data_IF_930161558991
#
_entry.id   IF_930161558991
#
_cell.length_a   1.000
_cell.length_b   1.000
_cell.length_c   1.000
_cell.angle_alpha   90.00
_cell.angle_beta   90.00
_cell.angle_gamma   90.00
#
_symmetry.space_group_name_H-M   'P 1'
#
loop_
_entity.id
_entity.type
_entity.pdbx_description
1 polymer ?
#
# COMPACT_ATOMS: atom_id res chain seq x y z
N UNK A 1 14.21 30.41 17.41
CA UNK A 1 14.54 28.92 16.71
C UNK A 1 13.35 28.28 17.01
N UNK A 2 12.90 27.59 15.52
CA UNK A 2 11.13 27.22 15.69
C UNK A 2 11.18 25.87 16.20
N UNK A 3 10.01 25.53 16.73
CA UNK A 3 10.02 23.86 17.09
C UNK A 3 8.78 23.37 16.49
N UNK A 4 8.47 22.24 15.78
CA UNK A 4 7.55 21.74 14.88
C UNK A 4 7.53 19.77 15.08
N UNK A 5 6.54 19.51 14.59
CA UNK A 5 6.18 18.00 14.50
C UNK A 5 6.84 17.18 13.56
N UNK A 6 7.07 15.93 13.37
CA UNK A 6 7.83 15.64 11.84
C UNK A 6 7.64 14.02 12.21
N UNK A 7 7.07 13.65 11.52
CA UNK A 7 7.54 11.38 11.18
C UNK A 7 8.43 11.64 10.75
N UNK A 8 9.15 10.51 11.80
CA UNK A 8 10.50 9.78 11.31
C UNK A 8 10.68 8.62 11.31
N UNK A 9 11.03 8.16 10.99
CA UNK A 9 11.20 6.74 10.28
C UNK A 9 12.38 5.88 11.05
N UNK A 10 12.44 5.64 12.56
CA UNK A 10 14.04 5.04 12.94
C UNK A 10 13.95 3.78 13.21
N UNK A 11 14.81 3.40 14.09
CA UNK A 11 15.34 2.01 14.12
C UNK A 11 15.16 1.88 15.95
N UNK A 12 14.20 1.11 16.55
CA UNK A 12 15.04 1.36 17.83
C UNK A 12 15.01 -0.53 18.18
N UNK A 13 15.61 -0.63 19.03
CA UNK A 13 15.71 -1.86 19.62
C UNK A 13 14.55 -2.22 20.94
N UNK A 14 13.73 -3.52 20.21
CA UNK A 14 12.30 -3.96 20.47
C UNK A 14 12.48 -4.98 21.59
N UNK A 15 12.77 -5.53 22.77
CA UNK A 15 12.68 -6.75 23.40
C UNK A 15 11.54 -7.46 23.32
N UNK A 16 11.19 -8.56 22.98
CA UNK A 16 10.64 -9.50 23.14
C UNK A 16 10.38 -10.11 24.22
N UNK A 17 9.33 -10.27 24.85
CA UNK A 17 9.04 -11.34 26.15
C UNK A 17 9.36 -12.79 26.05
N UNK A 18 9.71 -13.28 24.83
CA UNK A 18 9.45 -14.57 24.47
C UNK A 18 10.76 -15.17 24.75
N UNK A 19 11.83 -14.25 23.65
CA UNK A 19 13.33 -14.92 23.32
C UNK A 19 14.48 -14.21 24.50
N UNK A 20 13.74 -12.77 24.79
CA UNK A 20 14.95 -11.99 25.79
C UNK A 20 16.49 -11.41 24.51
N UNK A 21 15.68 -11.63 23.10
CA UNK A 21 16.94 -10.90 22.09
C UNK A 21 16.22 -9.71 22.04
N UNK A 22 17.09 -8.85 21.54
CA UNK A 22 17.19 -7.63 21.27
C UNK A 22 16.77 -7.31 19.52
N UNK A 23 15.33 -7.26 19.08
CA UNK A 23 15.83 -7.26 17.47
C UNK A 23 15.50 -5.61 17.37
N UNK A 24 16.01 -5.34 15.82
CA UNK A 24 16.14 -3.57 15.63
C UNK A 24 14.61 -3.90 14.74
N UNK A 25 13.65 -2.94 15.26
CA UNK A 25 12.19 -3.09 14.36
C UNK A 25 12.47 -1.50 13.81
N UNK A 26 12.39 -0.91 12.75
CA UNK A 26 12.03 0.40 12.07
C UNK A 26 10.60 0.83 12.32
N UNK A 27 10.51 2.09 13.22
CA UNK A 27 8.96 2.62 13.68
C UNK A 27 9.15 4.11 12.93
N UNK A 28 7.95 4.21 12.80
CA UNK A 28 7.70 5.95 12.39
C UNK A 28 6.92 6.50 13.45
N UNK A 29 7.76 7.32 14.12
CA UNK A 29 7.39 8.07 15.06
C UNK A 29 7.49 9.33 14.92
N UNK A 30 6.33 10.31 15.84
CA UNK A 30 6.08 11.70 15.47
C UNK A 30 7.13 11.91 17.07
N UNK A 31 7.62 12.83 16.09
CA UNK A 31 8.86 13.67 16.81
C UNK A 31 9.10 15.37 16.46
N UNK A 32 9.43 15.47 17.69
CA UNK A 32 9.28 17.16 17.89
C UNK A 32 10.70 17.70 17.24
N UNK A 33 10.90 18.54 16.16
CA UNK A 33 12.44 18.71 15.64
C UNK A 33 11.97 20.54 15.99
N UNK A 34 13.32 20.65 16.43
CA UNK A 34 14.11 22.12 16.53
C UNK A 34 15.33 22.61 15.24
N UNK A 35 14.48 24.12 14.10
CA UNK A 35 15.32 24.76 13.91
C UNK A 35 14.89 26.08 13.12
N UNK A 36 15.77 26.41 12.02
CA UNK A 36 15.29 27.76 11.47
C UNK A 36 13.93 27.36 10.90
N UNK A 37 12.93 28.38 11.05
CA UNK A 37 11.89 28.61 10.06
C UNK A 37 12.12 28.51 8.40
N UNK A 38 13.08 28.66 7.88
CA UNK A 38 13.17 28.78 6.61
C UNK A 38 13.55 26.91 6.17
N UNK A 39 14.22 26.10 7.20
CA UNK A 39 14.10 24.37 6.90
C UNK A 39 12.14 24.40 7.10
N UNK A 40 12.00 24.83 8.00
CA UNK A 40 10.12 24.40 7.04
C UNK A 40 9.87 24.71 6.26
N UNK A 41 9.99 25.74 5.61
CA UNK A 41 9.00 26.56 4.37
C UNK A 41 9.93 25.52 3.53
N UNK A 42 11.31 25.26 3.14
CA UNK A 42 11.36 24.40 2.29
C UNK A 42 11.43 23.36 1.99
N UNK A 43 10.77 22.69 3.68
CA UNK A 43 10.16 21.03 3.25
C UNK A 43 9.04 21.10 3.22
N UNK A 44 8.09 22.07 3.34
CA UNK A 44 7.06 22.39 2.75
C UNK A 44 6.52 22.59 1.43
N UNK A 45 7.64 23.42 0.69
CA UNK A 45 7.48 23.39 -0.86
C UNK A 45 7.91 21.94 -1.79
N UNK A 46 8.83 21.60 -0.91
CA UNK A 46 8.64 20.40 -1.61
C UNK A 46 7.77 18.97 -1.58
N UNK A 47 6.88 18.95 -0.25
CA UNK A 47 6.19 18.42 0.07
C UNK A 47 4.94 18.85 -1.36
N UNK A 48 4.92 20.39 -1.10
CA UNK A 48 4.10 20.98 -2.33
C UNK A 48 4.00 20.20 -3.60
N UNK A 49 5.50 19.99 -4.08
CA UNK A 49 5.73 20.06 -5.17
C UNK A 49 5.04 18.24 -5.84
N UNK A 50 5.78 17.26 -4.77
CA UNK A 50 5.20 16.31 -4.54
C UNK A 50 3.62 16.10 -4.60
N UNK A 51 3.04 17.13 -4.13
CA UNK A 51 1.73 16.57 -4.09
C UNK A 51 0.68 17.40 -5.28
N UNK A 52 1.06 18.63 -5.75
CA UNK A 52 1.01 19.03 -7.41
C UNK A 52 0.62 18.11 -7.90
N UNK A 53 2.39 17.21 -8.09
CA UNK A 53 2.11 16.31 -9.32
C UNK A 53 1.40 15.22 -8.83
N UNK A 54 1.11 14.76 -8.01
CA UNK A 54 0.44 13.48 -7.38
C UNK A 54 -1.29 13.75 -7.78
N UNK A 55 -1.70 14.92 -7.67
CA UNK A 55 -2.81 15.47 -7.90
C UNK A 55 -3.24 15.41 -9.38
N UNK A 56 -2.06 16.15 -10.26
CA UNK A 56 -2.44 15.89 -11.91
C UNK A 56 -1.90 14.70 -12.23
N UNK A 57 -1.45 13.61 -11.96
CA UNK A 57 -1.71 12.73 -12.54
C UNK A 57 -2.74 11.87 -11.91
N UNK A 58 -3.13 11.72 -10.71
CA UNK A 58 -4.87 11.60 -10.60
C UNK A 58 -5.90 11.80 -11.23
N UNK A 59 -5.20 13.05 -11.77
CA UNK A 59 -6.42 13.50 -12.92
C UNK A 59 -6.15 13.17 -14.16
N UNK A 60 -5.08 13.47 -14.83
CA UNK A 60 -4.99 13.23 -16.18
C UNK A 60 -4.98 11.46 -16.42
N UNK A 61 -4.67 10.75 -15.10
CA UNK A 61 -4.74 8.97 -15.69
C UNK A 61 -6.32 8.83 -15.56
N UNK A 62 -7.42 9.63 -14.68
CA UNK A 62 -8.37 9.69 -14.68
C UNK A 62 -9.43 9.88 -16.07
N UNK A 63 -9.03 10.78 -16.39
CA UNK A 63 -9.59 11.59 -17.57
C UNK A 63 -8.97 10.37 -19.26
N UNK A 64 -7.75 10.11 -19.40
CA UNK A 64 -7.16 9.03 -20.03
C UNK A 64 -8.11 7.42 -19.83
N UNK A 65 -8.33 7.12 -18.95
CA UNK A 65 -9.13 6.15 -18.46
C UNK A 65 -10.30 6.31 -18.88
N UNK A 66 -10.88 7.14 -18.46
CA UNK A 66 -12.33 7.50 -18.95
C UNK A 66 -12.73 7.89 -20.74
N UNK A 67 -11.57 8.63 -21.63
CA UNK A 67 -11.38 8.11 -22.64
C UNK A 67 -11.33 7.28 -23.15
N UNK A 68 -11.08 6.23 -22.83
CA UNK A 68 -10.78 4.79 -23.56
C UNK A 68 -11.97 4.14 -22.93
N UNK A 69 -12.75 4.18 -21.73
CA UNK A 69 -13.91 3.84 -21.63
C UNK A 69 -15.16 4.34 -22.52
N UNK A 70 -15.13 5.62 -22.91
CA UNK A 70 -15.92 6.02 -23.86
C UNK A 70 -15.52 5.32 -25.49
N UNK A 71 -14.61 4.71 -25.59
CA UNK A 71 -14.05 4.51 -27.20
C UNK A 71 -14.12 3.36 -27.38
N UNK A 72 -14.30 2.44 -26.42
CA UNK A 72 -13.97 0.77 -26.29
C UNK A 72 -14.90 -0.55 -27.46
N UNK A 73 -13.79 -0.66 -28.07
CA UNK A 73 -14.77 -1.79 -29.17
C UNK A 73 -15.18 -3.19 -28.55
N UNK A 74 -15.51 -3.93 -29.46
CA UNK A 74 -15.80 -5.28 -29.20
C UNK A 74 -14.76 -5.96 -29.32
N UNK A 75 -13.53 -5.38 -29.76
CA UNK A 75 -12.06 -6.09 -29.92
C UNK A 75 -11.47 -6.02 -28.73
N UNK A 76 -11.28 -4.67 -27.88
CA UNK A 76 -10.72 -3.52 -26.64
C UNK A 76 -11.42 -4.22 -25.40
N UNK A 77 -10.39 -4.22 -24.41
CA UNK A 77 -11.19 -4.35 -23.13
C UNK A 77 -10.32 -3.69 -22.09
N UNK A 78 -10.59 -3.28 -21.53
CA UNK A 78 -9.81 -2.45 -20.27
C UNK A 78 -9.54 -3.48 -18.77
N UNK A 79 -8.93 -3.80 -18.62
CA UNK A 79 -8.24 -4.24 -17.44
C UNK A 79 -8.09 -4.10 -16.34
N UNK A 80 -8.49 -3.57 -15.54
CA UNK A 80 -8.14 -3.06 -14.41
C UNK A 80 -7.64 -3.42 -12.80
N UNK A 81 -6.93 -3.60 -12.32
CA UNK A 81 -6.03 -4.54 -11.34
C UNK A 81 -5.92 -3.71 -10.23
N UNK A 82 -6.22 -3.95 -9.00
CA UNK A 82 -5.75 -3.17 -7.49
C UNK A 82 -4.57 -4.16 -7.18
N UNK A 83 -4.00 -3.39 -6.44
CA UNK A 83 -2.93 -3.69 -5.50
C UNK A 83 -3.27 -5.46 -4.99
N UNK A 84 -2.46 -6.11 -5.00
CA UNK A 84 -2.92 -7.37 -5.03
C UNK A 84 -2.14 -7.82 -2.73
N UNK A 85 -3.92 -8.12 -2.67
CA UNK A 85 -3.76 -7.92 -0.68
C UNK A 85 -3.12 -9.90 -0.24
N UNK A 86 -2.23 -9.86 0.53
CA UNK A 86 -1.49 -11.18 0.92
C UNK A 86 -2.75 -11.79 2.11
N UNK A 87 -3.59 -12.90 2.00
CA UNK A 87 -4.22 -13.47 2.33
C UNK A 87 -3.61 -14.36 3.51
N UNK A 88 -3.54 -15.11 4.54
CA UNK A 88 -2.87 -15.69 5.62
C UNK A 88 -4.33 -16.70 5.44
N UNK A 89 -3.64 -18.14 4.83
CA UNK A 89 -4.92 -19.15 4.56
C UNK A 89 -5.25 -19.63 6.20
N UNK A 90 -5.49 -19.79 6.96
CA UNK A 90 -6.41 -19.92 7.91
C UNK A 90 -7.15 -21.62 7.41
N UNK A 91 -6.65 -22.53 8.62
CA UNK A 91 -7.79 -24.07 8.00
C UNK A 91 -9.03 -23.75 8.97
N UNK A 92 -10.26 -23.70 8.02
CA UNK A 92 -11.63 -23.88 8.46
C UNK A 92 -11.64 -24.64 10.02
N UNK A 93 -11.23 -26.08 9.82
CA UNK A 93 -11.12 -26.53 11.66
C UNK A 93 -9.46 -26.81 11.83
N UNK A 94 -8.97 -26.12 12.44
CA UNK A 94 -7.64 -26.38 12.91
C UNK A 94 -7.57 -27.90 14.12
N UNK A 95 -6.92 -28.68 12.68
CA UNK A 95 -6.45 -29.90 14.02
C UNK A 95 -4.97 -29.29 14.99
N UNK A 96 -5.05 -29.69 16.48
CA UNK A 96 -3.95 -29.03 17.19
C UNK A 96 -2.57 -29.05 17.05
N UNK A 97 -2.38 -30.14 16.13
CA UNK A 97 -1.04 -30.12 15.72
C UNK A 97 -0.78 -28.99 14.95
N UNK A 98 -1.60 -28.27 14.15
CA UNK A 98 -1.21 -27.27 13.13
C UNK A 98 -0.52 -25.94 13.81
N UNK A 99 -0.95 -25.72 15.44
CA UNK A 99 -0.80 -24.77 16.05
C UNK A 99 0.88 -24.74 16.64
N UNK A 100 1.31 -25.68 16.25
CA UNK A 100 2.47 -25.43 16.84
C UNK A 100 3.76 -25.51 14.78
N UNK A 101 2.67 -25.94 13.55
CA UNK A 101 3.65 -25.81 12.19
C UNK A 101 3.44 -24.26 12.15
N UNK A 102 4.72 -24.15 11.96
CA UNK A 102 4.81 -22.53 11.81
C UNK A 102 5.34 -22.09 9.83
N UNK A 103 4.09 -22.47 9.07
CA UNK A 103 4.07 -22.01 7.47
C UNK A 103 2.37 -22.04 7.20
N UNK A 104 1.70 -20.58 7.91
CA UNK A 104 0.52 -20.50 7.28
C UNK A 104 0.98 -19.96 5.49
N UNK A 105 0.25 -21.00 4.76
CA UNK A 105 0.25 -20.70 3.61
C UNK A 105 -0.46 -19.27 2.79
N UNK A 106 0.31 -18.70 2.51
CA UNK A 106 -0.13 -17.09 2.04
C UNK A 106 -0.63 -17.41 0.94
N UNK A 107 -1.75 -16.83 -0.06
CA UNK A 107 -2.00 -16.15 -1.03
C UNK A 107 -2.37 -14.77 -1.28
N UNK A 108 -1.91 -14.47 -2.75
CA UNK A 108 -2.34 -12.93 -2.83
C UNK A 108 -3.78 -13.06 -3.67
N UNK A 109 -4.47 -12.11 -3.15
CA UNK A 109 -5.54 -11.86 -3.92
C UNK A 109 -5.43 -10.72 -5.23
N UNK A 110 -5.84 -10.67 -6.48
CA UNK A 110 -5.88 -10.14 -7.05
C UNK A 110 -7.16 -9.37 -7.53
N UNK A 111 -7.80 -8.39 -7.01
CA UNK A 111 -9.01 -8.32 -7.44
C UNK A 111 -9.12 -7.22 -8.57
N UNK A 112 -9.81 -7.32 -9.56
CA UNK A 112 -10.18 -5.83 -10.64
C UNK A 112 -11.35 -6.39 -11.34
N UNK A 113 -11.68 -5.08 -12.21
CA UNK A 113 -12.66 -5.05 -13.09
C UNK A 113 -12.25 -4.89 -14.38
N UNK A 114 -13.19 -5.32 -15.38
CA UNK A 114 -12.94 -6.02 -16.68
C UNK A 114 -14.16 -4.11 -16.84
N UNK A 115 -13.69 -3.84 -18.13
CA UNK A 115 -14.63 -2.89 -18.95
C UNK A 115 -14.78 -3.44 -20.20
N UNK A 116 -15.44 -3.71 -20.95
CA UNK A 116 -15.93 -4.38 -22.20
C UNK A 116 -17.02 -3.62 -22.55
N UNK A 117 -17.18 -3.05 -23.89
CA UNK A 117 -17.58 -2.52 -24.70
C UNK A 117 -19.23 -2.32 -24.49
N UNK A 118 -20.17 -3.18 -23.85
CA UNK A 118 -21.56 -3.15 -23.36
C UNK A 118 -21.47 -3.67 -21.57
N UNK A 119 -20.70 -3.82 -21.02
CA UNK A 119 -20.44 -4.58 -19.64
C UNK A 119 -19.43 -4.09 -18.76
N UNK A 120 -19.10 -4.52 -17.61
CA UNK A 120 -18.83 -4.14 -16.55
C UNK A 120 -18.83 -5.42 -15.64
N UNK A 121 -17.35 -6.35 -15.23
CA UNK A 121 -17.32 -7.48 -14.90
C UNK A 121 -16.34 -7.10 -13.28
N UNK A 122 -16.85 -7.52 -12.37
CA UNK A 122 -15.76 -7.52 -11.74
C UNK A 122 -14.97 -9.24 -11.22
N UNK A 123 -13.65 -9.39 -10.76
CA UNK A 123 -13.20 -10.94 -10.97
C UNK A 123 -12.22 -10.47 -9.56
N UNK A 124 -11.76 -11.47 -9.32
CA UNK A 124 -10.48 -11.91 -8.81
C UNK A 124 -9.70 -13.20 -8.36
N UNK A 125 -8.40 -13.02 -9.15
CA UNK A 125 -7.56 -14.28 -9.24
C UNK A 125 -7.10 -14.45 -8.32
N UNK A 126 -6.20 -15.26 -7.84
CA UNK A 126 -5.37 -15.93 -6.76
C UNK A 126 -3.96 -16.44 -6.96
N UNK A 127 -3.22 -16.10 -6.72
CA UNK A 127 -1.80 -16.43 -7.04
C UNK A 127 -1.03 -16.80 -5.93
N UNK A 128 -0.05 -17.86 -5.50
CA UNK A 128 0.81 -18.29 -4.17
C UNK A 128 1.47 -17.32 -4.47
N UNK A 129 1.85 -16.68 -2.72
CA UNK A 129 2.54 -15.94 -2.53
C UNK A 129 4.38 -16.02 -3.27
N UNK A 130 4.98 -14.92 -3.88
CA UNK A 130 6.10 -14.93 -4.53
C UNK A 130 6.92 -14.98 -3.54
#
# INVERSE_FOLDING_TARGET
MTEWYEWQTKRFPRKRDVDKETKMVTMTVKEKEKGASGNLVNDFQQEMDKCCKHLFNIQNQYESIRKLKEKLTKRDLICYIDFSENYSCKYNEEIQSIHFGASQRQVSLHTGVLYIENAIQSFCSLSDNL
#
